data_IF_925192636597
#
_entry.id   IF_925192636597
#
_cell.length_a   1.000
_cell.length_b   1.000
_cell.length_c   1.000
_cell.angle_alpha   90.00
_cell.angle_beta   90.00
_cell.angle_gamma   90.00
#
_symmetry.space_group_name_H-M   'P 1'
#
loop_
_entity.id
_entity.type
_entity.pdbx_description
1 polymer ?
#
# COMPACT_ATOMS: atom_id res chain seq x y z
N UNK A 1 15.36 7.76 1.95
CA UNK A 1 15.06 8.83 0.78
C UNK A 1 14.03 8.52 -0.01
N UNK A 2 13.33 9.81 -0.42
CA UNK A 2 12.00 9.37 -1.56
C UNK A 2 12.38 9.75 -2.56
N UNK A 3 12.08 8.71 -3.52
CA UNK A 3 12.25 8.90 -5.08
C UNK A 3 10.74 8.33 -6.06
N UNK A 4 11.22 8.86 -7.26
CA UNK A 4 9.83 7.95 -8.11
C UNK A 4 9.90 6.75 -8.12
N UNK A 5 8.75 6.01 -8.16
CA UNK A 5 8.71 4.30 -8.23
C UNK A 5 9.85 3.83 -9.28
N UNK A 6 9.93 4.47 -10.69
CA UNK A 6 10.13 3.87 -11.66
C UNK A 6 12.28 4.32 -11.52
N UNK A 7 12.73 4.45 -10.16
CA UNK A 7 13.83 4.75 -10.35
C UNK A 7 14.47 4.23 -9.19
N UNK A 8 13.50 3.40 -8.41
CA UNK A 8 13.95 2.31 -7.16
C UNK A 8 14.66 1.51 -7.51
N UNK A 9 14.36 0.61 -8.42
CA UNK A 9 15.28 -0.15 -9.41
C UNK A 9 16.90 -0.31 -10.19
N UNK A 10 17.00 0.87 -10.64
CA UNK A 10 18.43 1.76 -10.29
C UNK A 10 19.22 2.02 -9.22
N UNK A 11 18.43 2.66 -8.26
CA UNK A 11 18.84 2.88 -7.16
C UNK A 11 19.21 1.82 -6.29
N UNK A 12 18.40 0.48 -5.94
CA UNK A 12 18.94 -0.19 -5.32
C UNK A 12 19.80 -1.13 -5.84
N UNK A 13 20.20 -1.30 -7.71
CA UNK A 13 21.22 -1.74 -8.28
C UNK A 13 22.32 -0.94 -7.52
N UNK A 14 22.34 0.28 -7.82
CA UNK A 14 23.52 0.93 -7.52
C UNK A 14 24.19 1.01 -6.18
N UNK A 15 23.33 0.73 -5.08
CA UNK A 15 23.45 0.79 -3.80
C UNK A 15 23.27 2.25 -3.13
N UNK A 16 22.32 3.05 -4.39
CA UNK A 16 21.95 4.36 -3.75
C UNK A 16 20.79 4.13 -2.32
N UNK A 17 20.46 2.77 -2.67
CA UNK A 17 19.25 2.52 -1.19
C UNK A 17 19.83 1.07 -1.02
N UNK A 18 19.28 0.88 0.14
CA UNK A 18 19.40 -0.63 0.81
C UNK A 18 18.74 -1.37 0.82
N UNK A 19 17.14 -0.50 0.32
CA UNK A 19 16.20 -1.56 0.73
C UNK A 19 14.71 -0.52 0.28
N UNK A 20 13.54 -1.21 0.12
CA UNK A 20 12.43 0.00 -0.42
C UNK A 20 11.06 -0.74 0.01
N UNK A 21 10.01 0.41 0.34
CA UNK A 21 8.99 -0.47 0.73
C UNK A 21 8.32 0.20 -0.35
N UNK A 22 7.36 -1.24 -0.81
CA UNK A 22 5.73 -0.59 -1.42
C UNK A 22 4.16 -1.42 -0.86
N UNK A 23 3.34 -0.82 -1.04
CA UNK A 23 2.27 -1.35 -0.01
C UNK A 23 1.53 -2.69 -0.95
N UNK A 24 1.61 -3.25 -2.56
CA UNK A 24 1.59 -4.56 -2.92
C UNK A 24 2.76 -5.14 -3.74
N UNK A 25 2.47 -6.82 -3.45
CA UNK A 25 3.45 -7.48 -3.97
C UNK A 25 3.38 -7.17 -5.60
N UNK A 26 2.25 -6.16 -6.20
CA UNK A 26 2.09 -6.14 -7.36
C UNK A 26 3.20 -5.00 -8.07
N UNK A 27 3.80 -4.43 -7.17
CA UNK A 27 4.32 -3.14 -7.29
C UNK A 27 5.73 -3.40 -7.62
N UNK A 28 6.44 -4.52 -6.83
CA UNK A 28 7.61 -5.03 -6.81
C UNK A 28 8.20 -6.01 -8.13
N UNK A 29 7.40 -6.82 -7.96
CA UNK A 29 6.77 -7.40 -9.95
C UNK A 29 6.55 -6.70 -10.73
N UNK A 30 6.09 -5.30 -10.86
CA UNK A 30 6.08 -4.36 -11.89
C UNK A 30 7.41 -3.98 -12.17
N UNK A 31 8.01 -3.35 -10.73
CA UNK A 31 9.43 -2.91 -11.14
C UNK A 31 10.74 -3.40 -11.31
N UNK A 32 10.34 -5.10 -11.31
CA UNK A 32 11.26 -6.34 -11.30
C UNK A 32 12.58 -5.97 -10.00
N UNK A 33 11.60 -5.80 -8.75
CA UNK A 33 12.30 -5.75 -7.59
C UNK A 33 13.28 -6.96 -7.43
N UNK A 34 12.42 -7.92 -7.08
CA UNK A 34 12.70 -9.13 -6.69
C UNK A 34 13.66 -10.26 -7.87
N UNK A 35 14.28 -9.46 -8.41
CA UNK A 35 15.46 -10.06 -9.56
C UNK A 35 17.14 -9.54 -9.04
N UNK A 36 16.81 -8.14 -8.37
CA UNK A 36 17.69 -7.83 -7.62
C UNK A 36 18.22 -7.85 -6.00
N UNK A 37 16.62 -8.53 -5.23
CA UNK A 37 16.61 -8.33 -3.88
C UNK A 37 17.45 -9.88 -3.86
N UNK A 38 17.93 -9.72 -2.34
CA UNK A 38 18.13 -11.18 -1.78
C UNK A 38 17.17 -11.70 -0.98
N UNK A 39 16.23 -10.31 -0.24
CA UNK A 39 15.27 -10.73 0.66
C UNK A 39 13.90 -9.98 0.96
N UNK A 40 12.87 -10.19 0.99
CA UNK A 40 12.23 -9.68 1.00
C UNK A 40 10.92 -10.27 2.35
N UNK A 41 10.38 -9.37 3.47
CA UNK A 41 9.51 -9.13 4.39
C UNK A 41 7.93 -10.24 4.40
N UNK A 42 7.72 -10.83 5.24
CA UNK A 42 6.39 -11.52 4.90
C UNK A 42 5.30 -10.68 5.80
N UNK A 43 5.95 -9.96 6.90
CA UNK A 43 4.92 -9.48 7.88
C UNK A 43 5.08 -8.20 7.73
N UNK A 44 6.05 -7.51 7.31
CA UNK A 44 6.24 -5.98 7.24
C UNK A 44 5.21 -5.24 6.21
N UNK A 45 4.20 -4.37 7.02
CA UNK A 45 3.62 -3.27 6.40
C UNK A 45 3.73 -1.96 7.06
N UNK A 46 4.44 -1.24 5.86
CA UNK A 46 4.92 0.02 6.58
C UNK A 46 4.01 1.17 5.92
N UNK A 47 2.80 0.64 5.76
CA UNK A 47 1.42 1.34 5.62
C UNK A 47 0.46 1.17 4.31
N UNK A 48 -0.50 1.51 3.69
CA UNK A 48 -1.39 1.33 3.18
C UNK A 48 -1.36 2.82 1.97
N UNK A 49 -1.82 2.61 0.75
CA UNK A 49 -1.78 3.56 -0.44
C UNK A 49 -3.14 3.24 -0.74
N UNK A 50 -4.23 4.66 -0.75
CA UNK A 50 -5.40 4.79 -1.59
C UNK A 50 -5.16 4.66 -2.92
N UNK A 51 -5.40 3.97 -3.92
CA UNK A 51 -5.58 4.20 -5.34
C UNK A 51 -7.35 5.31 -5.49
N UNK A 52 -7.48 6.01 -5.42
CA UNK A 52 -9.22 6.60 -5.78
C UNK A 52 -9.06 6.86 -7.49
N UNK A 53 -10.11 6.59 -7.36
CA UNK A 53 -10.47 7.08 -9.19
C UNK A 53 -11.66 8.58 -8.58
N UNK A 54 -10.62 9.80 -9.26
CA UNK A 54 -12.10 10.83 -9.17
C UNK A 54 -11.93 11.71 -10.29
N UNK A 55 -13.06 12.61 -10.44
CA UNK A 55 -13.50 13.10 -11.20
C UNK A 55 -13.44 14.67 -11.42
N UNK A 56 -13.39 15.43 -12.26
CA UNK A 56 -13.39 16.95 -12.10
C UNK A 56 -14.45 16.59 -12.53
N UNK A 57 -15.18 17.75 -10.93
CA UNK A 57 -16.84 18.32 -10.96
C UNK A 57 -17.48 18.43 -12.27
N UNK A 58 -16.77 19.40 -12.83
CA UNK A 58 -17.73 19.71 -13.61
C UNK A 58 -17.82 19.04 -15.33
N UNK A 59 -16.53 17.97 -15.32
CA UNK A 59 -16.78 16.84 -16.05
C UNK A 59 -17.82 16.33 -15.61
N UNK A 60 -18.16 15.48 -14.50
CA UNK A 60 -18.94 14.53 -13.86
C UNK A 60 -20.55 15.42 -14.28
N UNK A 61 -20.13 16.77 -13.59
CA UNK A 61 -21.88 17.13 -13.96
C UNK A 61 -22.56 17.38 -15.14
N UNK A 62 -21.05 17.59 -16.14
CA UNK A 62 -21.55 17.48 -17.57
C UNK A 62 -22.12 15.90 -17.93
N UNK A 63 -22.07 15.09 -17.73
CA UNK A 63 -22.35 13.74 -17.80
C UNK A 63 -23.80 13.66 -17.73
N UNK A 64 -24.59 12.74 -19.05
CA UNK A 64 -25.99 12.64 -19.03
C UNK A 64 -25.88 11.66 -17.37
N UNK A 65 -27.20 11.91 -17.17
CA UNK A 65 -27.67 10.92 -15.87
C UNK A 65 -27.76 9.36 -16.11
N UNK A 66 -27.57 8.51 -17.35
CA UNK A 66 -27.84 7.39 -17.20
C UNK A 66 -26.20 7.48 -16.89
N UNK A 67 -25.00 8.13 -17.65
CA UNK A 67 -24.05 7.56 -16.89
C UNK A 67 -23.39 7.70 -15.54
N UNK A 68 -23.64 9.07 -14.73
CA UNK A 68 -23.79 8.83 -13.30
C UNK A 68 -24.36 7.81 -12.43
N UNK A 69 -25.45 7.37 -12.76
CA UNK A 69 -26.04 6.30 -12.56
C UNK A 69 -25.11 5.20 -13.02
N UNK A 70 -24.55 4.35 -14.04
CA UNK A 70 -23.82 3.77 -14.39
C UNK A 70 -22.59 3.67 -13.38
N UNK A 71 -21.78 4.82 -13.25
CA UNK A 71 -20.94 4.81 -12.44
C UNK A 71 -21.01 4.38 -10.62
N UNK A 72 -22.06 4.75 -10.59
CA UNK A 72 -22.46 4.41 -9.32
C UNK A 72 -23.00 3.01 -8.91
N UNK A 73 -23.60 1.94 -10.19
CA UNK A 73 -24.44 1.09 -10.23
C UNK A 73 -22.94 -0.17 -10.27
N UNK A 74 -21.74 0.43 -10.98
CA UNK A 74 -20.61 -0.17 -11.14
C UNK A 74 -19.60 -0.59 -10.08
N UNK A 75 -19.76 0.25 -8.57
CA UNK A 75 -18.87 0.93 -7.79
C UNK A 75 -18.22 -0.22 -6.83
N UNK A 76 -19.62 -1.38 -6.11
CA UNK A 76 -19.09 -2.08 -5.52
C UNK A 76 -18.70 -3.10 -6.68
N UNK A 77 -19.53 -3.70 -6.96
CA UNK A 77 -18.32 -4.65 -8.45
C UNK A 77 -17.22 -4.25 -8.82
N UNK A 78 -16.86 -2.97 -9.18
CA UNK A 78 -15.52 -3.03 -9.54
C UNK A 78 -14.21 -3.02 -8.16
N UNK A 79 -15.03 -2.26 -6.93
CA UNK A 79 -13.71 -2.62 -5.63
C UNK A 79 -13.84 -4.05 -5.36
N UNK A 80 -14.38 -5.14 -5.67
CA UNK A 80 -14.80 -6.53 -4.99
C UNK A 80 -13.98 -7.10 -6.29
N UNK A 81 -14.02 -6.51 -7.16
CA UNK A 81 -12.93 -7.06 -8.39
C UNK A 81 -11.73 -6.88 -8.40
N UNK A 82 -11.53 -5.48 -8.30
CA UNK A 82 -10.06 -5.41 -7.96
C UNK A 82 -9.17 -5.59 -6.46
N UNK A 83 -9.99 -6.05 -5.60
CA UNK A 83 -9.76 -6.83 -4.60
C UNK A 83 -9.53 -8.33 -4.58
N UNK A 84 -10.21 -8.68 -5.63
CA UNK A 84 -9.45 -9.85 -6.08
C UNK A 84 -8.15 -10.36 -6.88
N UNK A 85 -8.33 -9.68 -7.88
CA UNK A 85 -6.55 -9.10 -8.59
C UNK A 85 -5.89 -9.15 -8.16
N UNK A 86 -6.24 -8.27 -6.65
CA UNK A 86 -4.89 -7.94 -5.92
C UNK A 86 -4.41 -9.25 -5.18
N UNK A 87 -5.56 -9.89 -4.71
CA UNK A 87 -5.38 -11.04 -3.65
C UNK A 87 -4.54 -12.57 -4.63
N UNK A 88 -5.35 -12.16 -5.89
CA UNK A 88 -4.97 -13.37 -7.21
C UNK A 88 -3.44 -13.14 -7.31
N UNK A 89 -2.94 -11.74 -7.52
CA UNK A 89 -1.85 -11.51 -7.62
C UNK A 89 -0.87 -11.78 -6.62
N UNK A 90 -0.88 -11.47 -5.28
CA UNK A 90 -0.18 -11.92 -4.43
C UNK A 90 0.10 -13.33 -4.20
N UNK A 91 -0.78 -14.22 -4.44
CA UNK A 91 -0.40 -15.64 -4.34
C UNK A 91 0.40 -15.91 -5.58
N UNK A 92 0.13 -15.28 -6.81
CA UNK A 92 1.15 -16.34 -7.87
C UNK A 92 2.78 -15.60 -7.57
N UNK A 93 3.02 -14.33 -6.99
CA UNK A 93 3.74 -13.39 -7.08
C UNK A 93 4.73 -13.92 -5.46
N UNK A 94 3.97 -14.50 -4.73
CA UNK A 94 4.52 -15.04 -3.10
C UNK A 94 5.06 -16.58 -3.49
N UNK A 95 4.25 -17.04 -3.99
CA UNK A 95 4.83 -18.66 -4.86
C UNK A 95 5.97 -18.31 -5.71
N UNK A 96 5.90 -17.29 -6.77
CA UNK A 96 7.18 -17.37 -7.51
C UNK A 96 8.59 -17.00 -6.52
N UNK A 97 8.36 -15.79 -5.73
CA UNK A 97 8.97 -15.82 -5.26
C UNK A 97 9.80 -16.66 -4.20
N UNK A 98 8.54 -17.35 -3.52
CA UNK A 98 9.46 -18.52 -2.94
C UNK A 98 9.82 -19.66 -3.39
N UNK A 99 9.56 -19.87 -4.65
CA UNK A 99 10.12 -20.75 -5.50
C UNK A 99 12.13 -20.50 -5.92
N UNK A 100 12.05 -19.14 -5.67
CA UNK A 100 13.58 -18.35 -5.94
C UNK A 100 14.57 -18.71 -5.11
N UNK A 101 15.59 -19.48 -5.00
CA UNK A 101 16.82 -19.93 -4.31
C UNK A 101 17.40 -19.05 -3.48
N UNK A 102 17.23 -17.63 -4.73
CA UNK A 102 18.53 -16.68 -4.10
C UNK A 102 17.56 -15.38 -3.30
N UNK A 103 16.31 -15.60 -3.61
CA UNK A 103 15.53 -14.71 -2.32
C UNK A 103 15.02 -15.01 -1.37
N UNK A 104 15.22 -14.53 -0.35
CA UNK A 104 14.85 -14.78 1.08
C UNK A 104 13.71 -14.44 1.61
N UNK A 105 12.84 -15.46 1.81
CA UNK A 105 11.48 -15.03 2.94
C UNK A 105 11.83 -14.43 4.10
N UNK A 106 12.01 -13.39 5.02
CA UNK A 106 11.87 -13.26 6.18
C UNK A 106 10.51 -12.83 6.65
N UNK A 107 10.54 -13.66 7.94
CA UNK A 107 9.85 -12.77 9.33
C UNK A 107 10.24 -12.66 10.34
N UNK A 108 9.70 -11.19 10.47
CA UNK A 108 10.18 -10.14 11.36
C UNK A 108 9.43 -10.50 12.52
N UNK A 109 10.56 -10.57 13.88
CA UNK A 109 9.86 -11.35 15.11
C UNK A 109 9.15 -10.40 15.38
N UNK A 110 8.00 -10.44 16.63
CA UNK A 110 6.63 -10.12 16.34
C UNK A 110 7.23 -8.41 17.69
N UNK A 111 8.35 -9.01 18.52
CA UNK A 111 8.74 -8.23 19.97
C UNK A 111 9.50 -6.93 18.57
N UNK A 112 9.96 -7.13 17.57
CA UNK A 112 10.28 -5.86 16.75
C UNK A 112 9.70 -5.63 15.77
N UNK A 113 8.71 -5.77 15.37
CA UNK A 113 7.39 -5.27 15.03
C UNK A 113 6.21 -4.54 15.66
N UNK A 114 6.09 -5.09 16.85
CA UNK A 114 5.98 -3.88 17.87
C UNK A 114 6.78 -2.49 18.31
N UNK A 115 7.97 -3.14 18.65
CA UNK A 115 8.90 -2.19 18.96
C UNK A 115 8.86 -0.79 17.26
N UNK A 116 8.81 -0.80 16.45
CA UNK A 116 8.75 -0.65 15.08
C UNK A 116 7.73 0.09 15.01
N UNK A 117 6.64 0.21 15.51
CA UNK A 117 5.17 0.76 15.59
C UNK A 117 5.58 1.32 16.46
N UNK A 118 5.94 1.31 17.80
CA UNK A 118 5.95 2.01 18.62
C UNK A 118 7.05 3.46 18.34
N UNK A 119 7.70 3.23 17.90
CA UNK A 119 8.84 3.76 17.67
C UNK A 119 8.37 4.86 16.27
N UNK A 120 8.28 4.24 15.34
CA UNK A 120 8.02 5.09 14.04
C UNK A 120 6.45 5.26 13.52
N UNK A 121 5.84 4.70 14.16
CA UNK A 121 4.06 4.52 13.66
C UNK A 121 3.21 5.30 14.64
N UNK A 122 3.30 4.82 16.02
CA UNK A 122 2.46 5.68 16.52
C UNK A 122 3.04 7.78 16.85
N UNK A 123 4.39 7.73 16.72
CA UNK A 123 4.62 9.28 16.71
C UNK A 123 4.62 10.09 15.63
N UNK A 124 4.19 9.38 14.43
CA UNK A 124 4.05 9.47 13.13
C UNK A 124 2.12 9.78 12.87
N UNK A 125 1.64 8.75 13.13
CA UNK A 125 -0.25 9.07 13.38
C UNK A 125 -0.44 10.26 14.38
N UNK A 126 0.36 10.30 15.58
CA UNK A 126 -0.06 11.60 16.47
C UNK A 126 0.37 13.26 16.05
N UNK A 127 1.36 13.19 15.00
CA UNK A 127 1.63 14.61 14.72
C UNK A 127 0.73 14.52 13.27
N UNK A 128 -0.11 13.50 12.32
CA UNK A 128 -0.78 13.34 11.65
C UNK A 128 -2.01 14.33 12.04
N UNK A 129 -2.42 13.43 12.86
CA UNK A 129 -4.06 14.29 13.75
C UNK A 129 -3.38 15.76 14.56
N UNK A 130 -2.32 16.43 14.83
CA UNK A 130 -2.11 17.48 15.39
C UNK A 130 -2.41 18.71 14.12
N UNK A 131 -1.25 18.04 12.68
CA UNK A 131 -1.53 18.58 11.90
C UNK A 131 -2.62 18.81 10.81
N UNK A 132 -3.54 18.07 11.31
CA UNK A 132 -5.30 18.30 10.62
C UNK A 132 -6.18 18.33 11.74
N UNK A 133 -5.98 18.86 12.90
CA UNK A 133 -6.82 19.35 14.04
C UNK A 133 -7.47 20.91 13.30
N UNK A 134 -8.90 20.97 13.74
CA UNK A 134 -9.70 21.19 13.27
C UNK A 134 -9.50 21.98 11.68
N UNK A 135 -9.28 20.96 11.03
CA UNK A 135 -9.51 20.50 9.48
C UNK A 135 -10.46 19.43 9.11
N UNK A 136 -10.59 18.40 9.70
CA UNK A 136 -11.00 16.96 9.78
C UNK A 136 -11.29 16.79 11.09
N UNK A 137 -12.05 15.43 10.93
CA UNK A 137 -11.79 15.00 12.51
C UNK A 137 -10.86 13.46 12.42
N UNK A 138 -9.86 14.22 12.26
CA UNK A 138 -8.50 13.31 12.50
C UNK A 138 -8.14 12.35 13.56
N UNK A 139 -8.78 12.56 14.74
CA UNK A 139 -8.65 11.66 15.64
C UNK A 139 -9.33 10.60 15.23
N UNK A 140 -11.01 10.88 14.87
CA UNK A 140 -11.89 9.67 14.99
C UNK A 140 -11.82 8.83 13.79
N UNK A 141 -10.92 9.59 12.61
CA UNK A 141 -10.70 8.61 11.16
C UNK A 141 -9.16 7.84 11.75
N UNK A 142 -8.35 8.44 12.83
CA UNK A 142 -7.17 7.25 13.10
C UNK A 142 -7.54 5.93 14.02
N UNK A 143 -9.08 6.31 14.79
CA UNK A 143 -8.98 5.64 15.59
C UNK A 143 -10.22 4.55 14.67
N UNK A 144 -11.05 4.94 13.65
CA UNK A 144 -11.48 3.95 12.48
C UNK A 144 -10.66 2.81 11.83
N UNK A 145 -9.67 3.25 11.36
CA UNK A 145 -8.17 3.11 10.78
C UNK A 145 -7.87 1.56 11.83
N UNK A 146 -7.20 2.11 13.08
CA UNK A 146 -6.81 1.47 14.16
C UNK A 146 -7.47 -0.01 14.58
N UNK A 147 -9.07 0.50 14.81
CA UNK A 147 -9.87 -0.47 14.82
C UNK A 147 -9.79 -1.66 13.95
N UNK A 148 -10.08 -1.05 13.08
CA UNK A 148 -10.31 -2.01 11.45
C UNK A 148 -8.79 -2.52 11.32
N UNK A 149 -7.62 -2.30 11.54
CA UNK A 149 -6.49 -2.67 11.73
C UNK A 149 -6.09 -4.16 12.21
N UNK A 150 -6.89 -4.02 13.68
CA UNK A 150 -7.24 -4.96 14.80
C UNK A 150 -8.25 -6.22 14.68
N UNK A 151 -9.18 -5.64 13.62
CA UNK A 151 -10.17 -6.97 13.11
C UNK A 151 -9.80 -7.82 11.83
N UNK A 152 -8.54 -7.53 11.45
CA UNK A 152 -8.48 -8.88 9.97
C UNK A 152 -7.62 -9.38 10.05
#
# INVERSE_FOLDING_TARGET
TTMPASETYTALQRGTGDASGFPYTYTFAAYKLEEIADWYTTNMSLGSVNCPIVFNIDSYNALPDQYKKLLEDVKDGSYAAQGAAYKAKDKINVAKWNANPKLKAVKMPEAEMAAFRKMAGMPLWKQWVKENEGKIPAQELLDIVLKTAKGG
#
